data_IF_738571862341
#
_entry.id   IF_738571862341
#
_cell.length_a   1.000
_cell.length_b   1.000
_cell.length_c   1.000
_cell.angle_alpha   90.00
_cell.angle_beta   90.00
_cell.angle_gamma   90.00
#
_symmetry.space_group_name_H-M   'P 1'
#
loop_
_entity.id
_entity.type
_entity.pdbx_description
1 polymer ?
#
# COMPACT_ATOMS: atom_id res chain seq x y z
N UNK A 1 16.97 -18.45 3.18
CA UNK A 1 17.28 -18.89 1.48
C UNK A 1 16.19 -19.51 1.05
N UNK A 2 15.71 -19.17 -0.44
CA UNK A 2 14.78 -19.72 -1.21
C UNK A 2 15.53 -21.71 -1.94
N UNK A 3 14.95 -22.24 -1.85
CA UNK A 3 14.72 -23.89 -2.02
C UNK A 3 13.61 -24.15 -2.45
N UNK A 4 13.70 -24.98 -3.56
CA UNK A 4 12.84 -25.98 -4.62
C UNK A 4 11.71 -26.66 -3.95
N UNK A 5 12.07 -27.47 -2.74
CA UNK A 5 11.34 -27.96 -2.10
C UNK A 5 10.07 -26.98 -1.29
N UNK A 6 8.66 -27.29 -1.27
CA UNK A 6 7.75 -27.38 -0.65
C UNK A 6 7.75 -26.91 0.84
N UNK A 7 8.96 -26.41 1.43
CA UNK A 7 8.78 -26.58 2.92
C UNK A 7 9.41 -25.70 3.44
N UNK A 8 9.07 -25.56 4.58
CA UNK A 8 9.64 -24.24 5.61
C UNK A 8 10.66 -24.65 6.41
N UNK A 9 11.64 -24.53 6.90
CA UNK A 9 12.49 -24.40 7.89
C UNK A 9 13.49 -23.85 7.90
N UNK A 10 14.76 -24.11 9.21
CA UNK A 10 15.97 -23.39 9.34
C UNK A 10 16.49 -23.11 8.27
N UNK A 11 16.68 -23.56 7.41
CA UNK A 11 17.88 -23.81 5.90
C UNK A 11 17.07 -23.23 5.02
N UNK A 12 15.81 -22.69 5.20
CA UNK A 12 15.23 -22.14 3.90
C UNK A 12 13.45 -22.36 3.49
N UNK A 13 12.97 -21.68 2.73
CA UNK A 13 12.00 -21.57 2.46
C UNK A 13 11.52 -21.48 0.89
N UNK A 14 10.53 -21.94 0.00
CA UNK A 14 9.80 -21.83 -1.17
C UNK A 14 9.27 -20.19 -1.05
N UNK A 15 8.90 -19.81 -0.27
CA UNK A 15 8.12 -18.90 -0.05
C UNK A 15 9.69 -17.50 0.75
N UNK A 16 10.67 -17.79 0.27
CA UNK A 16 11.68 -17.05 1.39
C UNK A 16 11.92 -15.41 1.14
N UNK A 17 11.49 -15.15 0.01
CA UNK A 17 11.36 -13.62 -0.69
C UNK A 17 10.56 -12.94 -0.08
N UNK A 18 8.83 -13.46 -0.06
CA UNK A 18 7.54 -12.66 0.52
C UNK A 18 8.07 -12.88 2.39
N UNK A 19 8.69 -13.94 2.73
CA UNK A 19 9.00 -14.20 3.89
C UNK A 19 9.83 -12.74 4.49
N UNK A 20 10.96 -12.74 3.73
CA UNK A 20 11.95 -11.55 4.10
C UNK A 20 11.16 -10.38 4.29
N UNK A 21 10.37 -9.86 3.43
CA UNK A 21 9.44 -9.08 3.24
C UNK A 21 9.23 -8.67 4.68
N UNK A 22 8.19 -9.29 4.48
CA UNK A 22 7.06 -9.91 6.25
C UNK A 22 7.59 -9.14 7.40
N UNK A 23 8.47 -10.31 7.29
CA UNK A 23 9.70 -10.37 8.55
C UNK A 23 10.81 -9.15 8.66
N UNK A 24 10.87 -8.62 7.34
CA UNK A 24 11.54 -6.76 7.77
C UNK A 24 10.44 -6.02 7.91
N UNK A 25 9.17 -5.87 7.36
CA UNK A 25 7.75 -5.45 8.09
C UNK A 25 7.40 -5.57 9.72
N UNK A 26 7.83 -6.48 10.09
CA UNK A 26 7.16 -7.48 11.69
C UNK A 26 8.60 -6.81 12.35
N UNK A 27 9.55 -7.02 12.15
CA UNK A 27 10.91 -6.44 12.72
C UNK A 27 10.97 -5.04 12.68
N UNK A 28 10.00 -3.95 11.89
CA UNK A 28 10.01 -2.88 12.09
C UNK A 28 9.07 -2.27 13.19
N UNK A 29 8.05 -2.67 13.34
CA UNK A 29 6.64 -3.05 14.28
C UNK A 29 7.31 -3.42 15.68
N UNK A 30 8.61 -4.56 15.82
CA UNK A 30 9.00 -4.48 16.83
C UNK A 30 9.94 -3.63 17.40
N UNK A 31 10.86 -2.71 16.44
CA UNK A 31 11.47 -1.54 16.26
C UNK A 31 10.63 -0.77 17.35
N UNK A 32 9.70 -0.63 16.53
CA UNK A 32 8.76 0.42 17.42
C UNK A 32 8.48 0.56 18.64
N UNK A 33 8.00 -0.88 18.80
CA UNK A 33 7.61 -1.10 20.66
C UNK A 33 8.66 -0.99 20.96
N UNK A 34 10.24 -1.23 21.11
CA UNK A 34 11.06 -1.74 21.58
C UNK A 34 11.27 0.01 22.08
N UNK A 35 11.28 1.13 21.02
CA UNK A 35 11.52 2.24 21.51
C UNK A 35 10.30 2.81 22.23
N UNK A 36 9.34 2.34 22.10
CA UNK A 36 7.91 3.05 23.07
C UNK A 36 8.42 2.96 24.56
N UNK A 37 8.88 1.45 24.66
CA UNK A 37 9.60 0.78 26.17
C UNK A 37 10.75 1.57 26.72
N UNK A 38 11.37 2.55 25.64
CA UNK A 38 12.84 2.48 26.09
C UNK A 38 13.76 1.45 26.21
N UNK A 39 13.87 0.49 25.15
CA UNK A 39 14.73 -0.61 25.11
C UNK A 39 15.22 -0.48 23.69
N UNK A 40 16.65 0.28 23.83
CA UNK A 40 16.57 0.84 23.10
C UNK A 40 17.90 -0.54 22.38
N UNK A 41 18.67 -1.17 22.75
CA UNK A 41 19.62 -2.54 22.33
C UNK A 41 18.44 -3.19 21.46
N UNK A 42 17.35 -3.29 21.68
CA UNK A 42 16.16 -4.31 21.39
C UNK A 42 15.69 -3.49 20.10
N UNK A 43 15.58 -2.08 20.25
CA UNK A 43 15.18 -0.96 18.97
C UNK A 43 16.37 -1.17 17.85
N UNK A 44 17.50 -0.99 18.25
CA UNK A 44 19.14 -1.30 17.52
C UNK A 44 19.12 -2.36 16.79
N UNK A 45 18.95 -3.42 17.61
CA UNK A 45 18.97 -4.88 16.62
C UNK A 45 17.70 -5.34 15.84
N UNK A 46 16.57 -4.55 16.14
CA UNK A 46 15.14 -4.72 15.39
C UNK A 46 14.70 -4.03 13.61
N UNK A 47 15.58 -2.20 14.25
CA UNK A 47 15.17 -1.53 12.71
C UNK A 47 16.50 -2.40 11.81
N UNK A 48 17.61 -2.60 12.56
CA UNK A 48 18.71 -3.20 11.05
C UNK A 48 17.83 -4.06 10.69
N UNK A 49 17.21 -5.15 11.33
CA UNK A 49 16.69 -6.58 10.79
C UNK A 49 15.32 -5.90 9.83
N UNK A 50 14.68 -4.58 10.43
CA UNK A 50 14.07 -4.13 9.02
C UNK A 50 14.73 -3.67 7.67
N UNK A 51 15.68 -3.80 7.33
CA UNK A 51 16.53 -3.48 6.10
C UNK A 51 16.57 -4.75 5.48
N UNK A 52 15.98 -6.10 6.08
CA UNK A 52 16.36 -7.19 5.13
C UNK A 52 16.14 -7.36 3.77
N UNK A 53 14.88 -6.59 3.39
CA UNK A 53 14.39 -6.83 2.03
C UNK A 53 15.56 -6.23 1.21
N UNK A 54 16.54 -5.23 1.52
CA UNK A 54 17.60 -4.69 0.53
C UNK A 54 18.67 -6.04 0.31
N UNK A 55 18.70 -6.97 0.79
CA UNK A 55 19.60 -7.77 0.66
C UNK A 55 18.78 -8.98 -0.38
N UNK A 56 17.39 -8.59 -0.76
CA UNK A 56 16.09 -9.16 -2.24
C UNK A 56 16.80 -8.76 -2.85
N UNK A 57 16.90 -6.71 -3.05
CA UNK A 57 16.59 -6.28 -4.15
C UNK A 57 17.69 -6.52 -5.39
N UNK A 58 17.77 -6.99 -6.46
CA UNK A 58 18.34 -6.93 -7.73
C UNK A 58 18.53 -5.30 -8.45
N UNK A 59 19.65 -4.70 -8.44
CA UNK A 59 19.82 -3.87 -8.40
C UNK A 59 19.72 -2.98 -10.02
N UNK A 60 20.10 -4.20 -10.73
CA UNK A 60 19.86 -4.44 -12.28
C UNK A 60 18.44 -4.53 -12.81
N UNK A 61 17.56 -5.60 -12.31
CA UNK A 61 16.20 -5.67 -12.95
C UNK A 61 14.88 -4.25 -11.98
N UNK A 62 15.63 -3.88 -10.85
CA UNK A 62 15.17 -3.41 -9.52
C UNK A 62 13.80 -3.98 -8.92
N UNK A 63 13.69 -4.92 -8.63
CA UNK A 63 12.96 -6.02 -8.33
C UNK A 63 13.73 -6.86 -7.16
N UNK A 64 12.43 -7.42 -6.13
CA UNK A 64 12.56 -7.68 -5.04
C UNK A 64 13.36 -9.52 -5.75
N UNK A 65 14.43 -10.57 -5.75
CA UNK A 65 14.87 -11.21 -6.25
C UNK A 65 15.28 -12.39 -5.56
N UNK A 66 14.37 -13.39 -5.19
CA UNK A 66 15.21 -14.72 -4.44
C UNK A 66 16.64 -15.37 -4.20
N UNK A 67 17.20 -15.56 -3.52
CA UNK A 67 18.47 -15.55 -3.17
C UNK A 67 18.99 -17.09 -2.71
N UNK A 68 19.47 -18.05 -3.26
CA UNK A 68 19.75 -19.22 -2.79
C UNK A 68 20.62 -19.17 -1.72
N UNK A 69 20.04 -20.53 -0.94
CA UNK A 69 21.38 -20.90 0.35
C UNK A 69 23.09 -20.19 0.14
N UNK A 70 23.28 -20.59 -0.94
CA UNK A 70 24.93 -19.57 -1.30
C UNK A 70 25.17 -17.90 -1.79
N UNK A 71 23.63 -17.63 -1.75
CA UNK A 71 23.81 -16.18 -1.40
C UNK A 71 23.47 -15.57 -2.94
N UNK A 72 23.72 -16.35 -4.24
CA UNK A 72 23.48 -15.70 -5.25
C UNK A 72 22.02 -15.66 -5.69
N UNK A 73 21.51 -15.17 -7.12
CA UNK A 73 19.82 -14.46 -7.18
C UNK A 73 19.76 -16.48 -7.73
N UNK A 74 18.24 -16.47 -7.80
CA UNK A 74 17.66 -17.58 -8.68
C UNK A 74 17.60 -17.14 -10.39
N UNK A 75 18.47 -18.60 -10.75
CA UNK A 75 18.80 -18.26 -12.29
C UNK A 75 17.37 -18.65 -12.84
N UNK A 76 16.95 -18.41 -14.37
CA UNK A 76 15.54 -18.67 -14.92
C UNK A 76 15.31 -17.90 -14.29
N UNK A 77 15.00 -16.30 -13.76
CA UNK A 77 14.10 -15.59 -13.21
C UNK A 77 12.89 -15.07 -14.57
N UNK A 78 11.78 -15.29 -13.75
CA UNK A 78 10.67 -15.09 -14.69
C UNK A 78 9.80 -14.31 -13.23
N UNK A 79 9.81 -12.65 -13.34
CA UNK A 79 8.83 -11.72 -12.46
C UNK A 79 7.95 -11.73 -12.12
N UNK A 80 6.73 -12.67 -13.16
CA UNK A 80 5.65 -13.22 -12.80
C UNK A 80 5.23 -14.60 -12.66
N UNK A 81 6.28 -15.17 -12.07
CA UNK A 81 6.04 -16.82 -11.91
C UNK A 81 5.81 -16.51 -10.52
N UNK A 82 3.97 -16.95 -10.51
CA UNK A 82 3.92 -16.99 -8.69
C UNK A 82 4.56 -18.23 -7.97
N UNK A 83 4.46 -18.69 -6.63
CA UNK A 83 5.18 -19.68 -5.61
C UNK A 83 6.51 -19.51 -5.96
N UNK A 84 7.50 -19.10 -6.67
CA UNK A 84 8.72 -19.30 -6.66
C UNK A 84 9.48 -17.84 -5.89
N UNK A 85 9.61 -18.43 -4.94
CA UNK A 85 10.14 -16.79 -3.75
C UNK A 85 9.31 -16.20 -3.15
N UNK A 86 7.82 -16.08 -3.42
CA UNK A 86 6.84 -15.35 -3.03
C UNK A 86 5.54 -16.58 -2.67
N UNK A 87 4.95 -16.15 -1.82
CA UNK A 87 3.56 -16.92 -1.32
C UNK A 87 2.12 -15.68 -2.24
N UNK A 88 1.34 -16.87 -2.86
CA UNK A 88 0.20 -16.34 -3.68
C UNK A 88 0.39 -14.84 -4.43
N UNK A 89 1.87 -14.53 -4.91
CA UNK A 89 2.41 -13.79 -5.33
C UNK A 89 3.39 -14.09 -5.95
N UNK A 90 4.13 -13.01 -7.24
CA UNK A 90 5.35 -12.90 -7.83
C UNK A 90 6.33 -11.70 -7.51
N UNK A 91 6.86 -11.41 -8.01
CA UNK A 91 8.01 -10.19 -8.01
C UNK A 91 7.53 -9.18 -8.02
N UNK A 92 6.85 -8.87 -9.02
CA UNK A 92 6.17 -7.79 -9.15
C UNK A 92 5.42 -7.11 -8.52
N UNK A 93 4.26 -7.71 -7.42
CA UNK A 93 3.46 -7.42 -6.71
C UNK A 93 4.62 -7.21 -5.42
N UNK A 94 4.97 -8.18 -5.20
CA UNK A 94 5.95 -8.27 -4.03
C UNK A 94 7.36 -6.93 -3.55
N UNK A 95 7.85 -6.76 -4.84
CA UNK A 95 8.69 -5.44 -4.76
C UNK A 95 8.35 -4.08 -3.88
N UNK A 96 6.66 -3.70 -4.26
CA UNK A 96 6.04 -2.99 -3.51
C UNK A 96 6.14 -2.97 -1.95
N UNK A 97 6.07 -4.42 -1.41
CA UNK A 97 5.68 -4.53 0.00
C UNK A 97 7.35 -4.16 0.94
N UNK A 98 7.49 -3.05 1.17
CA UNK A 98 8.43 -1.98 1.78
C UNK A 98 7.67 -0.95 2.55
N UNK A 99 6.94 -1.20 3.00
CA UNK A 99 5.88 -0.17 3.75
C UNK A 99 6.44 0.31 5.09
N UNK A 100 7.36 -0.29 5.71
CA UNK A 100 8.33 0.67 6.96
C UNK A 100 9.16 1.54 6.35
N UNK A 101 9.50 1.37 4.86
CA UNK A 101 10.71 2.22 3.99
C UNK A 101 10.21 2.58 2.67
N UNK A 102 8.88 3.29 2.53
CA UNK A 102 8.82 3.34 1.14
C UNK A 102 9.60 4.67 0.41
N UNK A 103 10.15 5.69 1.25
CA UNK A 103 11.19 6.63 0.70
C UNK A 103 12.50 5.86 0.07
N UNK A 104 13.03 4.81 0.86
CA UNK A 104 14.11 4.04 0.65
C UNK A 104 13.89 3.15 -0.64
N UNK A 105 13.23 2.55 -0.66
CA UNK A 105 12.43 1.30 -2.17
C UNK A 105 12.51 2.40 -2.93
N UNK A 106 11.73 3.60 -3.11
CA UNK A 106 11.56 4.88 -4.31
C UNK A 106 13.18 5.13 -4.57
N UNK A 107 13.92 5.29 -3.44
CA UNK A 107 15.59 5.80 -3.72
C UNK A 107 16.04 4.62 -4.67
N UNK A 108 16.19 3.46 -4.02
CA UNK A 108 16.64 2.11 -4.90
C UNK A 108 15.96 2.23 -6.44
N UNK A 109 14.91 2.58 -6.81
CA UNK A 109 13.87 2.44 -7.98
C UNK A 109 14.48 3.49 -8.70
N UNK A 110 14.35 4.82 -7.62
CA UNK A 110 14.78 6.27 -8.61
C UNK A 110 12.49 6.47 -8.64
N UNK A 111 12.89 7.91 -8.79
CA UNK A 111 11.43 8.53 -8.13
C UNK A 111 10.37 8.36 -9.69
N UNK A 112 11.03 8.56 -10.90
CA UNK A 112 10.02 8.64 -12.21
C UNK A 112 9.67 6.66 -12.70
N UNK A 113 11.05 6.52 -12.58
CA UNK A 113 11.19 4.76 -13.00
C UNK A 113 9.92 4.06 -11.58
N UNK A 114 9.87 4.88 -10.54
CA UNK A 114 8.64 3.85 -9.80
C UNK A 114 7.51 4.52 -9.73
N UNK A 115 7.23 5.82 -9.87
CA UNK A 115 6.10 6.49 -10.57
C UNK A 115 5.35 5.77 -11.78
N UNK A 116 6.39 5.49 -13.15
CA UNK A 116 6.13 4.96 -13.86
C UNK A 116 5.98 3.57 -14.19
N UNK A 117 6.58 3.09 -13.42
CA UNK A 117 6.30 0.83 -12.94
C UNK A 117 4.35 1.01 -12.54
N UNK A 118 4.82 1.70 -11.14
CA UNK A 118 3.23 1.73 -10.53
C UNK A 118 2.27 2.37 -11.68
N UNK A 119 2.13 3.50 -12.05
CA UNK A 119 1.09 3.88 -13.10
C UNK A 119 0.56 2.78 -14.64
N UNK A 120 2.22 2.26 -15.09
CA UNK A 120 1.53 0.84 -16.08
C UNK A 120 1.10 -0.48 -15.61
N UNK A 121 1.20 -0.55 -14.41
CA UNK A 121 0.58 -1.50 -13.87
C UNK A 121 -0.82 -1.51 -13.42
N UNK A 122 -0.98 -0.36 -12.95
CA UNK A 122 -2.77 -0.08 -12.56
C UNK A 122 -3.36 0.08 -13.76
N UNK A 123 -3.04 1.06 -15.13
CA UNK A 123 -3.34 0.79 -16.61
C UNK A 123 -3.48 -0.45 -17.02
N UNK A 124 -2.85 -1.38 -16.54
CA UNK A 124 -2.73 -3.04 -16.96
C UNK A 124 -3.86 -3.88 -16.61
N UNK A 125 -3.78 -3.31 -15.04
CA UNK A 125 -4.79 -4.09 -13.83
C UNK A 125 -6.43 -3.79 -14.18
N UNK A 126 -6.39 -2.67 -14.70
CA UNK A 126 -7.69 -1.82 -14.94
C UNK A 126 -8.64 -2.68 -15.86
N UNK A 127 -7.86 -3.22 -17.13
CA UNK A 127 -8.37 -4.20 -18.05
C UNK A 127 -8.88 -5.03 -17.53
N UNK A 128 -8.44 -6.05 -16.71
CA UNK A 128 -8.71 -6.60 -15.92
C UNK A 128 -9.60 -7.03 -15.28
N UNK A 129 -9.97 -5.66 -14.71
CA UNK A 129 -10.78 -5.68 -13.46
C UNK A 129 -9.98 -5.51 -12.15
N UNK A 130 -8.87 -5.19 -12.09
CA UNK A 130 -8.09 -5.22 -11.16
C UNK A 130 -7.64 -6.53 -10.39
N UNK A 131 -8.67 -7.74 -10.60
CA UNK A 131 -8.53 -9.18 -10.03
C UNK A 131 -7.94 -10.24 -10.75
N UNK A 132 -7.45 -9.71 -12.14
CA UNK A 132 -6.94 -10.72 -13.12
C UNK A 132 -7.96 -11.54 -14.22
N UNK A 133 -9.38 -10.56 -14.07
CA UNK A 133 -10.27 -11.07 -15.14
C UNK A 133 -11.76 -11.22 -14.46
N UNK A 134 -12.21 -11.95 -15.29
CA UNK A 134 -13.73 -12.46 -14.28
C UNK A 134 -13.70 -13.56 -14.56
N UNK A 135 -12.79 -14.64 -14.46
CA UNK A 135 -12.49 -15.62 -14.13
C UNK A 135 -12.81 -16.05 -12.29
N UNK A 136 -13.57 -16.93 -12.38
CA UNK A 136 -14.07 -17.42 -10.71
C UNK A 136 -13.03 -18.91 -10.43
N UNK A 137 -11.70 -18.29 -9.65
CA UNK A 137 -10.72 -19.00 -9.24
C UNK A 137 -10.12 -18.51 -8.18
N UNK A 138 -9.66 -19.01 -7.34
CA UNK A 138 -9.54 -18.35 -5.94
C UNK A 138 -8.15 -17.71 -6.18
N UNK A 139 -7.66 -18.26 -7.20
CA UNK A 139 -5.86 -17.80 -7.67
C UNK A 139 -5.84 -16.92 -9.13
N UNK A 140 -7.21 -16.76 -9.10
CA UNK A 140 -7.32 -15.60 -10.16
C UNK A 140 -6.33 -14.05 -10.02
N UNK A 141 -5.67 -13.95 -10.77
CA UNK A 141 -4.29 -13.01 -10.85
C UNK A 141 -3.07 -13.31 -10.38
N UNK A 142 -2.87 -14.49 -9.61
CA UNK A 142 -1.41 -14.13 -8.87
C UNK A 142 0.15 -14.19 -10.33
N UNK A 143 -0.43 -14.19 -11.88
CA UNK A 143 0.30 -14.20 -12.52
C UNK A 143 0.08 -13.06 -13.10
N UNK A 144 -0.32 -12.04 -12.65
CA UNK A 144 -0.46 -10.37 -13.26
C UNK A 144 0.39 -9.82 -12.46
N UNK A 145 0.20 -8.34 -13.11
CA UNK A 145 1.52 -7.68 -12.42
C UNK A 145 0.63 -6.60 -11.08
N UNK A 146 -0.70 -6.69 -11.05
CA UNK A 146 -1.13 -6.23 -9.86
C UNK A 146 -2.69 -7.59 -9.76
N UNK A 147 -2.80 -7.76 -8.32
CA UNK A 147 -4.65 -8.19 -8.06
C UNK A 147 -4.90 -7.67 -6.50
N UNK A 148 -6.27 -6.73 -6.82
CA UNK A 148 -6.48 -6.21 -6.01
C UNK A 148 -7.18 -7.22 -4.62
N UNK A 149 -7.58 -8.53 -5.22
CA UNK A 149 -7.96 -9.04 -4.29
C UNK A 149 -6.86 -9.90 -3.66
N UNK A 150 -5.57 -9.69 -3.78
CA UNK A 150 -4.97 -9.91 -2.49
C UNK A 150 -3.78 -9.27 -2.12
N UNK A 151 -3.49 -9.63 -0.51
CA UNK A 151 -3.35 -8.40 0.36
C UNK A 151 -1.92 -7.85 0.08
N UNK A 152 -0.60 -8.99 -0.48
CA UNK A 152 0.47 -7.49 -0.57
C UNK A 152 0.44 -6.88 -1.67
N UNK A 153 -0.77 -6.43 -2.10
CA UNK A 153 -1.05 -5.51 -3.09
C UNK A 153 -1.78 -4.29 -2.85
N UNK A 154 -2.51 -4.47 -1.34
CA UNK A 154 -3.66 -3.26 -0.95
C UNK A 154 -3.26 -2.11 -0.88
N UNK A 155 -1.82 -1.75 -0.19
CA UNK A 155 -1.27 -0.63 -0.05
C UNK A 155 -0.41 -0.30 -1.50
N UNK A 156 -0.53 -0.42 -2.49
CA UNK A 156 0.40 -0.11 -3.55
C UNK A 156 -0.48 1.31 -4.50
N UNK A 157 -1.22 1.20 -4.64
CA UNK A 157 -2.17 2.48 -4.92
C UNK A 157 -1.35 3.79 -4.18
N UNK A 158 -1.70 3.73 -2.77
CA UNK A 158 -1.05 4.95 -1.81
C UNK A 158 0.29 5.00 -1.79
N UNK A 159 1.44 4.42 -2.44
CA UNK A 159 2.70 4.76 -2.11
C UNK A 159 3.17 5.90 -3.72
N UNK A 160 1.77 6.44 -4.03
CA UNK A 160 2.21 7.01 -5.23
C UNK A 160 2.29 8.34 -4.01
N UNK A 161 1.91 8.85 -2.81
CA UNK A 161 1.84 10.23 -2.22
C UNK A 161 3.51 10.43 -1.41
N UNK A 162 4.08 8.70 -1.52
CA UNK A 162 5.30 8.89 -0.63
C UNK A 162 6.44 9.20 -2.02
N UNK A 163 5.84 8.83 -3.60
CA UNK A 163 6.51 9.27 -4.73
C UNK A 163 6.08 10.55 -5.47
N UNK A 164 5.52 11.64 -4.91
CA UNK A 164 5.06 12.86 -4.98
C UNK A 164 4.32 12.72 -5.87
N UNK A 165 3.30 11.98 -6.39
CA UNK A 165 2.17 12.20 -7.03
C UNK A 165 0.80 11.76 -6.52
N UNK A 166 -0.05 12.45 -5.66
CA UNK A 166 -0.86 11.85 -5.31
C UNK A 166 -1.99 12.05 -5.65
N UNK A 167 -1.67 13.12 -6.92
CA UNK A 167 -3.29 12.70 -8.16
C UNK A 167 -3.53 11.12 -8.52
N UNK A 168 -2.14 10.59 -8.62
CA UNK A 168 -2.59 9.33 -9.10
C UNK A 168 -3.33 8.24 -7.79
N UNK A 169 -2.48 8.61 -6.87
CA UNK A 169 -3.02 7.93 -5.64
C UNK A 169 -5.39 7.80 -5.64
N UNK A 170 -5.36 9.11 -6.01
CA UNK A 170 -6.59 9.63 -5.96
C UNK A 170 -7.07 9.28 -7.14
N UNK A 171 -6.76 8.90 -8.49
CA UNK A 171 -7.05 8.48 -9.16
C UNK A 171 -7.46 6.82 -9.74
N UNK A 172 -6.42 6.35 -9.08
CA UNK A 172 -6.52 4.46 -8.76
C UNK A 172 -7.41 3.92 -7.36
N UNK A 173 -7.09 4.75 -6.49
CA UNK A 173 -8.56 3.91 -5.26
C UNK A 173 -9.51 4.38 -5.54
N UNK A 174 -9.90 5.58 -6.47
CA UNK A 174 -11.46 5.82 -6.95
C UNK A 174 -11.53 4.86 -7.94
N UNK A 175 -10.72 4.28 -8.93
CA UNK A 175 -11.04 3.41 -10.28
C UNK A 175 -10.94 2.03 -9.26
N UNK A 176 -10.47 1.47 -8.91
CA UNK A 176 -10.42 0.06 -7.37
C UNK A 176 -11.78 0.29 -7.22
N UNK A 177 -12.23 1.40 -6.17
CA UNK A 177 -13.89 1.46 -5.58
C UNK A 177 -14.50 1.28 -6.69
N UNK A 178 -14.65 1.78 -7.56
CA UNK A 178 -15.43 1.78 -8.52
C UNK A 178 -15.63 0.32 -9.31
N UNK A 179 -14.38 -0.50 -9.39
CA UNK A 179 -14.60 -1.07 -11.23
C UNK A 179 -14.52 -2.62 -10.24
N UNK A 180 -13.34 -2.52 -9.32
CA UNK A 180 -13.40 -3.97 -8.29
C UNK A 180 -14.26 -4.57 -6.94
N UNK A 181 -14.87 -3.83 -6.88
CA UNK A 181 -16.01 -3.86 -5.85
C UNK A 181 -17.37 -3.66 -6.41
N UNK A 182 -18.06 -4.48 -5.90
CA UNK A 182 -19.76 -4.95 -6.59
C UNK A 182 -20.30 -4.38 -5.41
N UNK A 183 -21.95 -4.79 -5.51
CA UNK A 183 -23.09 -5.24 -5.23
C UNK A 183 -23.41 -7.00 -4.99
N UNK A 184 -23.32 -6.92 -6.17
CA UNK A 184 -23.47 -8.81 -6.68
C UNK A 184 -22.85 -9.54 -5.99
N UNK A 185 -23.23 -11.07 -5.46
CA UNK A 185 -22.54 -11.81 -5.12
C UNK A 185 -21.37 -12.33 -5.59
N UNK A 186 -21.52 -12.52 -6.75
CA UNK A 186 -19.95 -13.04 -7.86
C UNK A 186 -18.82 -11.42 -8.18
N UNK A 187 -19.56 -10.42 -7.96
CA UNK A 187 -18.61 -9.18 -7.89
C UNK A 187 -18.21 -8.93 -6.90
N UNK A 188 -18.82 -8.66 -6.03
CA UNK A 188 -18.83 -8.16 -4.40
C UNK A 188 -17.47 -7.69 -4.15
N UNK A 189 -16.72 -8.55 -4.06
CA UNK A 189 -15.05 -8.41 -3.39
C UNK A 189 -14.09 -8.55 -4.59
N UNK A 190 -14.83 -8.56 -5.74
CA UNK A 190 -13.83 -8.59 -7.06
C UNK A 190 -14.19 -10.47 -7.22
N UNK A 191 -14.53 -10.30 -9.29
CA UNK A 191 -14.70 -11.73 -9.34
C UNK A 191 -13.89 -12.94 -8.90
N UNK A 192 -14.10 -14.08 -8.04
CA UNK A 192 -13.52 -14.98 -7.86
C UNK A 192 -12.23 -14.93 -6.65
N UNK A 193 -12.42 -13.41 -5.83
CA UNK A 193 -11.20 -13.29 -4.89
C UNK A 193 -11.99 -13.23 -3.33
N UNK A 194 -11.13 -13.41 -2.40
CA UNK A 194 -11.55 -14.16 -1.15
C UNK A 194 -12.03 -12.51 -0.47
N UNK A 195 -13.02 -12.43 0.68
CA UNK A 195 -12.49 -11.37 1.42
C UNK A 195 -11.92 -11.09 2.09
N UNK A 196 -11.55 -12.35 3.15
CA UNK A 196 -10.59 -12.16 3.70
C UNK A 196 -10.79 -11.65 5.42
N UNK A 197 -12.14 -11.88 5.80
CA UNK A 197 -12.33 -11.86 7.16
C UNK A 197 -11.86 -10.27 7.82
N UNK A 198 -12.47 -9.72 6.60
CA UNK A 198 -12.54 -8.52 6.67
C UNK A 198 -11.64 -7.35 6.68
N UNK A 199 -11.11 -7.99 5.21
CA UNK A 199 -9.29 -7.49 4.97
C UNK A 199 -9.84 -6.50 3.86
N UNK A 200 -10.72 -6.93 3.10
CA UNK A 200 -10.91 -6.28 0.90
C UNK A 200 -12.37 -5.37 1.85
N UNK A 201 -12.81 -5.72 2.51
CA UNK A 201 -14.38 -4.98 3.16
C UNK A 201 -13.60 -3.31 3.77
N UNK A 202 -12.75 -3.90 4.96
CA UNK A 202 -12.21 -2.49 5.08
C UNK A 202 -11.68 -1.57 4.40
N UNK A 203 -10.79 -2.22 3.65
CA UNK A 203 -9.65 -1.47 2.65
C UNK A 203 -10.87 -0.78 1.56
N UNK A 204 -11.89 -1.37 1.32
CA UNK A 204 -12.99 -0.19 0.64
C UNK A 204 -13.65 0.38 1.34
N UNK A 205 -14.12 0.26 2.88
CA UNK A 205 -14.47 1.52 3.84
C UNK A 205 -13.54 2.38 4.35
N UNK A 206 -12.34 2.39 4.12
CA UNK A 206 -11.15 3.42 4.82
C UNK A 206 -10.85 3.87 3.06
N UNK A 207 -10.78 3.56 1.77
CA UNK A 207 -10.55 4.16 0.61
C UNK A 207 -11.78 5.47 -0.01
N UNK A 208 -12.89 4.56 0.80
CA UNK A 208 -13.97 5.60 0.27
C UNK A 208 -14.26 6.70 1.01
N UNK A 209 -13.64 6.68 2.33
CA UNK A 209 -13.77 7.99 3.09
C UNK A 209 -12.43 8.58 2.69
N UNK A 210 -11.66 8.24 1.96
CA UNK A 210 -10.13 9.27 1.42
C UNK A 210 -9.39 8.96 2.44
N UNK A 211 -9.03 7.67 3.43
CA UNK A 211 -8.08 7.52 4.59
C UNK A 211 -7.31 6.30 4.20
N UNK A 212 -6.21 5.89 4.43
CA UNK A 212 -5.30 4.87 4.68
C UNK A 212 -4.21 5.01 5.48
N UNK A 213 -3.82 4.43 6.08
CA UNK A 213 -2.08 4.01 6.43
C UNK A 213 -1.22 3.06 5.57
N UNK A 214 -0.41 2.73 4.90
CA UNK A 214 0.81 2.19 4.22
C UNK A 214 1.47 1.38 4.65
N UNK A 215 0.95 1.73 6.69
CA UNK A 215 2.28 1.20 7.65
C UNK A 215 1.25 0.63 8.56
N UNK A 216 0.29 0.70 8.80
CA UNK A 216 -0.94 -0.08 9.53
C UNK A 216 -0.16 0.19 10.74
N UNK A 217 -0.60 1.36 11.21
CA UNK A 217 -0.33 2.31 12.48
C UNK A 217 1.01 1.96 13.32
N UNK A 218 2.06 1.38 12.67
CA UNK A 218 3.36 0.57 13.05
C UNK A 218 4.35 1.45 13.79
N UNK A 219 4.09 2.93 13.46
CA UNK A 219 5.07 4.36 13.55
C UNK A 219 4.73 4.57 14.94
N UNK A 220 6.04 5.14 15.78
CA UNK A 220 5.47 5.23 16.79
C UNK A 220 4.44 6.91 17.38
N UNK A 221 4.37 7.86 16.10
CA UNK A 221 3.12 8.37 15.98
C UNK A 221 2.78 8.01 14.55
N UNK A 222 1.39 6.76 13.86
CA UNK A 222 1.46 7.11 13.08
C UNK A 222 0.89 8.30 12.12
N UNK A 223 0.53 7.99 10.88
CA UNK A 223 0.05 8.85 9.74
C UNK A 223 -1.43 8.19 9.34
N UNK A 224 -2.40 9.37 9.26
CA UNK A 224 -2.74 8.91 8.04
C UNK A 224 -3.25 9.64 7.09
N UNK A 225 -2.91 9.16 5.53
CA UNK A 225 -2.37 9.51 4.09
C UNK A 225 -4.47 9.79 3.66
N UNK A 226 -4.51 10.61 2.85
CA UNK A 226 -5.14 11.69 2.00
C UNK A 226 -5.50 11.11 0.68
N UNK A 227 -6.41 10.53 0.71
CA UNK A 227 -6.69 10.07 -0.92
C UNK A 227 -7.92 10.44 -1.76
N UNK A 228 -8.59 10.15 -2.40
CA UNK A 228 -10.38 10.90 -2.44
C UNK A 228 -11.31 10.61 -2.18
N UNK A 229 -12.14 11.02 -1.46
CA UNK A 229 -13.21 10.73 -0.88
C UNK A 229 -14.39 9.81 -1.86
N UNK A 230 -15.59 9.23 -1.52
CA UNK A 230 -16.37 8.98 -2.43
C UNK A 230 -17.89 9.54 -2.41
N UNK A 231 -17.92 9.89 -1.16
CA UNK A 231 -19.05 10.30 -0.32
C UNK A 231 -18.85 12.07 -0.28
N UNK A 232 -20.24 13.11 -0.49
CA UNK A 232 -20.39 14.11 0.00
C UNK A 232 -19.78 14.52 1.23
N UNK A 233 -20.36 13.50 1.78
CA UNK A 233 -20.21 13.96 3.83
C UNK A 233 -20.02 12.04 4.25
N UNK A 234 -19.14 11.99 5.28
CA UNK A 234 -18.85 11.39 5.92
C UNK A 234 -18.70 11.39 7.23
N UNK A 235 -19.38 10.83 8.42
CA UNK A 235 -19.32 10.89 9.86
C UNK A 235 -18.76 9.38 10.64
N UNK A 236 -17.37 10.28 11.34
CA UNK A 236 -16.99 8.73 11.79
C UNK A 236 -17.23 9.17 13.88
N UNK A 237 -17.43 8.40 14.25
CA UNK A 237 -17.88 8.29 15.57
C UNK A 237 -16.28 8.09 16.10
N UNK A 238 -15.28 8.61 16.55
CA UNK A 238 -13.93 7.97 17.18
C UNK A 238 -14.00 7.34 18.51
N UNK A 239 -13.32 6.39 18.86
CA UNK A 239 -13.06 6.17 19.98
C UNK A 239 -13.64 6.57 21.03
N UNK A 240 -12.64 7.55 21.12
CA UNK A 240 -12.96 8.66 21.88
C UNK A 240 -13.71 9.76 22.21
N UNK A 241 -15.18 9.05 21.70
CA UNK A 241 -16.48 9.86 21.83
C UNK A 241 -16.24 10.99 21.31
N UNK A 242 -15.37 11.45 20.15
CA UNK A 242 -15.38 13.06 19.57
C UNK A 242 -15.93 12.56 18.26
N UNK A 243 -16.03 13.28 16.75
CA UNK A 243 -16.17 13.14 15.71
C UNK A 243 -15.78 13.88 14.95
N UNK A 244 -15.48 12.89 13.77
CA UNK A 244 -14.67 13.38 12.69
C UNK A 244 -15.23 13.40 11.63
N UNK A 245 -15.79 14.86 10.84
CA UNK A 245 -16.69 14.44 9.36
C UNK A 245 -15.50 15.12 8.36
N UNK A 246 -15.69 14.41 7.33
CA UNK A 246 -15.60 14.25 6.15
C UNK A 246 -16.28 14.92 5.42
N UNK A 247 -15.89 16.36 4.53
CA UNK A 247 -16.80 16.97 3.83
C UNK A 247 -16.28 17.48 2.52
N UNK A 248 -16.42 17.03 1.42
CA UNK A 248 -16.56 17.50 -0.20
C UNK A 248 -17.26 18.45 -0.52
N UNK A 249 -16.48 19.03 -1.54
CA UNK A 249 -17.57 20.22 -2.33
C UNK A 249 -16.82 19.89 -3.67
N UNK A 250 -17.93 20.10 -4.83
CA UNK A 250 -18.08 19.36 -6.10
C UNK A 250 -17.53 18.49 -6.49
N UNK A 251 -17.98 16.70 -5.51
CA UNK A 251 -17.30 15.89 -5.80
C UNK A 251 -18.34 15.09 -6.49
N UNK A 252 -18.14 14.18 -7.67
CA UNK A 252 -18.82 13.70 -8.43
C UNK A 252 -18.13 12.37 -9.06
N UNK A 253 -18.57 11.45 -10.00
CA UNK A 253 -17.70 10.31 -10.40
C UNK A 253 -16.80 10.88 -11.73
N UNK A 254 -16.83 12.27 -11.72
CA UNK A 254 -15.75 12.89 -12.91
C UNK A 254 -14.61 13.66 -11.80
N UNK A 255 -15.33 14.10 -11.16
CA UNK A 255 -14.38 14.90 -9.91
C UNK A 255 -13.24 14.16 -9.26
N UNK A 256 -12.43 13.48 -9.40
CA UNK A 256 -12.20 12.46 -8.77
C UNK A 256 -10.49 13.37 -7.93
N UNK A 257 -10.08 14.45 -8.78
CA UNK A 257 -8.73 15.09 -7.68
C UNK A 257 -9.30 15.77 -6.41
N UNK A 258 -8.55 16.14 -5.85
CA UNK A 258 -8.04 16.91 -4.64
C UNK A 258 -7.49 18.20 -5.00
N UNK A 259 -8.30 19.23 -5.29
CA UNK A 259 -7.78 20.83 -5.56
C UNK A 259 -7.20 21.58 -4.54
N UNK A 260 -7.77 21.56 -3.25
CA UNK A 260 -7.43 21.56 -2.00
C UNK A 260 -7.73 20.93 -0.32
N UNK A 261 -7.65 21.06 0.27
CA UNK A 261 -7.81 20.52 1.58
C UNK A 261 -7.36 21.41 2.70
N UNK A 262 -8.71 21.54 4.18
CA UNK A 262 -8.71 21.74 4.79
C UNK A 262 -8.86 20.80 6.69
N UNK A 263 -8.55 21.11 7.36
CA UNK A 263 -8.93 20.65 8.80
C UNK A 263 -8.75 21.64 9.59
N UNK A 264 -10.13 21.83 10.09
CA UNK A 264 -10.88 22.72 10.91
C UNK A 264 -10.79 24.14 10.17
N UNK A 265 -10.91 24.29 9.47
CA UNK A 265 -10.33 25.34 8.45
C UNK A 265 -9.36 25.84 8.26
N UNK A 266 -8.65 24.97 8.80
CA UNK A 266 -6.72 25.21 8.24
C UNK A 266 -6.74 24.72 7.09
N UNK A 267 -5.89 25.78 6.15
CA UNK A 267 -5.14 24.55 4.83
C UNK A 267 -4.16 23.65 5.17
N UNK A 268 -4.72 22.25 4.27
CA UNK A 268 -3.51 21.39 4.05
C UNK A 268 -2.77 21.23 2.99
N UNK A 269 -1.45 21.53 3.32
CA UNK A 269 -0.21 21.58 1.98
C UNK A 269 0.04 19.92 1.57
N UNK A 270 0.29 19.04 2.39
CA UNK A 270 0.06 17.86 2.00
C UNK A 270 -0.69 16.90 2.00
N UNK A 271 -0.32 15.53 1.69
CA UNK A 271 -1.47 14.03 1.28
C UNK A 271 -1.71 13.75 2.59
N UNK A 272 -1.59 13.83 3.84
CA UNK A 272 -1.49 13.22 5.05
C UNK A 272 -1.68 14.39 6.59
N UNK A 273 -1.98 13.03 7.45
CA UNK A 273 -1.85 14.14 8.47
C UNK A 273 -1.94 12.89 9.36
N UNK A 274 -1.22 13.51 10.65
CA UNK A 274 -0.92 12.62 12.10
C UNK A 274 -2.46 12.40 12.37
N UNK A 275 -2.56 10.48 13.11
CA UNK A 275 -3.73 10.02 13.54
C UNK A 275 -4.08 11.08 14.62
N UNK A 276 -3.21 11.00 15.32
CA UNK A 276 -3.49 12.24 16.67
C UNK A 276 -4.23 13.44 16.62
N UNK A 277 -3.77 14.18 15.29
CA UNK A 277 -4.53 15.59 14.94
C UNK A 277 -6.17 14.85 14.38
N UNK A 278 -6.18 14.04 13.85
CA UNK A 278 -7.30 13.14 13.49
C UNK A 278 -8.27 12.87 14.47
N UNK A 279 -7.64 12.55 15.65
CA UNK A 279 -8.49 11.69 16.85
C UNK A 279 -9.04 13.32 17.81
N UNK A 280 -8.45 14.27 17.38
CA UNK A 280 -9.04 15.26 17.53
C UNK A 280 -10.24 15.80 17.48
N UNK A 281 -11.02 14.44 16.24
CA UNK A 281 -12.03 15.00 15.83
C UNK A 281 -12.18 16.51 14.72
N UNK A 282 -13.37 17.18 14.62
CA UNK A 282 -13.38 17.95 14.00
C UNK A 282 -13.92 17.97 12.48
N UNK A 283 -13.72 18.80 11.26
CA UNK A 283 -13.93 18.95 10.09
C UNK A 283 -13.05 18.87 8.86
N UNK A 284 -12.89 17.99 8.42
CA UNK A 284 -11.88 17.52 7.15
C UNK A 284 -12.71 17.80 5.72
N UNK A 285 -11.83 18.61 5.29
CA UNK A 285 -13.33 19.56 4.40
C UNK A 285 -12.08 18.92 2.79
N UNK A 286 -12.66 18.65 1.98
CA UNK A 286 -11.89 18.60 0.39
C UNK A 286 -12.55 19.18 -0.66
N UNK A 287 -11.70 19.99 -1.86
CA UNK A 287 -12.32 20.96 -3.07
C UNK A 287 -12.34 19.98 -3.98
N UNK A 288 -13.11 19.50 -4.91
CA UNK A 288 -12.63 17.88 -5.82
C UNK A 288 -12.86 18.81 -6.84
N UNK A 289 -12.42 18.19 -7.52
CA UNK A 289 -12.62 18.76 -9.35
C UNK A 289 -11.55 17.21 -10.38
N UNK A 290 -12.10 17.61 -11.63
CA UNK A 290 -12.13 16.73 -12.71
C UNK A 290 -10.51 16.52 -13.52
N UNK A 291 -9.51 17.46 -12.62
CA UNK A 291 -7.90 17.44 -13.38
C UNK A 291 -7.40 17.45 -11.90
N UNK A 292 -6.04 16.96 -12.22
CA UNK A 292 -5.47 16.60 -11.11
C UNK A 292 -4.52 17.99 -10.58
N UNK A 293 -4.40 18.66 -9.39
CA UNK A 293 -4.09 19.40 -9.08
C UNK A 293 -2.14 19.24 -8.85
N UNK A 294 -1.39 19.02 -9.69
CA UNK A 294 0.02 19.04 -9.49
C UNK A 294 0.49 19.18 -8.40
N UNK A 295 0.27 20.31 -7.97
CA UNK A 295 0.93 21.14 -6.94
C UNK A 295 0.03 20.92 -5.16
N UNK A 296 -0.58 20.08 -5.04
CA UNK A 296 -1.36 19.77 -3.46
C UNK A 296 -0.66 18.37 -3.36
N UNK A 297 -0.20 18.81 -1.82
CA UNK A 297 0.35 17.28 -1.78
C UNK A 297 1.79 17.45 -1.56
N UNK A 298 1.95 17.84 -2.46
CA UNK A 298 3.37 17.25 -3.09
C UNK A 298 5.05 17.72 -1.98
N UNK A 299 4.59 18.67 -1.24
CA UNK A 299 5.64 19.89 -0.77
C UNK A 299 6.85 19.03 0.34
N UNK A 300 5.83 18.05 1.04
CA UNK A 300 5.90 17.48 2.20
C UNK A 300 5.78 15.84 2.06
N UNK A 301 6.22 15.03 1.45
CA UNK A 301 6.08 13.55 1.22
C UNK A 301 5.70 12.90 2.99
N UNK A 302 4.74 11.98 3.03
CA UNK A 302 4.83 11.01 4.20
C UNK A 302 6.13 10.81 4.91
N UNK A 303 6.07 10.81 6.15
CA UNK A 303 6.88 9.92 6.81
C UNK A 303 7.55 8.77 6.61
N UNK A 304 8.68 8.18 6.51
CA UNK A 304 8.98 6.99 6.31
C UNK A 304 10.48 6.75 6.87
N UNK A 305 10.99 7.70 7.91
CA UNK A 305 12.00 7.58 8.97
C UNK A 305 12.23 6.19 9.60
N UNK A 306 13.17 5.22 9.45
CA UNK A 306 13.90 4.32 10.05
C UNK A 306 14.25 4.70 11.49
#
# INVERSE_FOLDING_TARGET
PFIEQDKTDGTGSRFSASHTLEYSFSAFAAAQMAKSLGKMDDYEMFIKKSNGWRMLFNKESKLIHPKTTDGSFIGKFDPLQPWRGFQEGNAVQYTFYVPQNPAGLIAEIGKDEFNNRLDNIFLTAQKNGFGGGKEIDAFAGIKSNYNHGNQPNLHVSWLFNFSGKPWLTQKWTRAISNEFYGTENIHGYGYGQDEDQGQLGSWYVMASLGLFDVKGFTDLRPIIELGSPMFDKAEIHLGNQKKLTILTTNNSAENVYVQSATLNGKQLDNCWLYRDELMKGGKLQFVMGNQPNENWGIKNPPPSTQ
#
